data_IF_200451117941
#
_entry.id   IF_200451117941
#
_cell.length_a   1.000
_cell.length_b   1.000
_cell.length_c   1.000
_cell.angle_alpha   90.00
_cell.angle_beta   90.00
_cell.angle_gamma   90.00
#
_symmetry.space_group_name_H-M   'P 1'
#
loop_
_entity.id
_entity.type
_entity.pdbx_description
1 polymer ?
#
# COMPACT_ATOMS: atom_id res chain seq x y z
N UNK A 1 10.27 11.97 -13.35
CA UNK A 1 10.43 11.66 -12.23
C UNK A 1 11.98 12.04 -11.92
N UNK A 2 11.81 12.96 -11.08
CA UNK A 2 13.40 13.41 -10.27
C UNK A 2 13.49 11.89 -9.18
N UNK A 3 14.46 11.29 -8.91
CA UNK A 3 14.78 10.79 -8.04
C UNK A 3 15.25 11.22 -6.86
N UNK A 4 14.67 11.72 -5.68
CA UNK A 4 15.22 12.43 -4.78
C UNK A 4 16.08 11.05 -3.82
N UNK A 5 17.11 11.15 -4.02
CA UNK A 5 18.30 10.27 -3.08
C UNK A 5 18.28 10.60 -2.08
N UNK A 6 17.51 10.09 -1.22
CA UNK A 6 17.65 10.91 0.77
C UNK A 6 18.39 9.47 1.31
N UNK A 7 19.30 9.78 2.05
CA UNK A 7 20.21 9.22 2.93
C UNK A 7 19.50 9.06 3.86
N UNK A 8 19.07 7.56 4.65
CA UNK A 8 18.69 6.64 5.51
C UNK A 8 18.95 7.60 6.89
N UNK A 9 19.63 8.12 7.40
CA UNK A 9 20.33 8.66 8.56
C UNK A 9 19.73 10.11 8.75
N UNK A 10 19.87 10.60 8.29
CA UNK A 10 19.43 12.25 8.10
C UNK A 10 17.74 12.84 8.10
N UNK A 11 17.07 11.26 7.56
CA UNK A 11 15.78 11.44 7.33
C UNK A 11 15.06 10.80 9.09
N UNK A 12 15.45 10.29 9.06
CA UNK A 12 15.40 9.75 10.64
C UNK A 12 15.42 10.72 11.75
N UNK A 13 16.35 12.33 11.64
CA UNK A 13 16.79 12.76 12.70
C UNK A 13 15.78 14.12 12.21
N UNK A 14 15.74 14.46 10.80
CA UNK A 14 14.48 15.95 10.38
C UNK A 14 13.81 15.94 11.57
N UNK A 15 12.85 17.60 11.31
CA UNK A 15 11.76 17.64 12.09
C UNK A 15 10.17 17.01 11.13
N UNK A 16 9.84 16.14 12.10
CA UNK A 16 8.14 15.84 11.62
C UNK A 16 7.32 16.56 10.26
N UNK A 17 7.54 17.98 10.73
CA UNK A 17 6.97 18.53 9.96
C UNK A 17 7.55 19.01 8.38
N UNK A 18 8.56 19.38 8.60
CA UNK A 18 9.10 19.26 7.34
C UNK A 18 10.14 17.76 6.71
N UNK A 19 9.96 16.76 7.02
CA UNK A 19 9.42 15.46 6.42
C UNK A 19 7.82 14.99 5.94
N UNK A 20 7.09 15.78 6.58
CA UNK A 20 5.84 15.36 5.72
C UNK A 20 5.49 16.29 5.13
N UNK A 21 6.32 18.00 4.85
CA UNK A 21 6.24 18.33 3.55
C UNK A 21 6.96 18.27 2.73
N UNK A 22 8.24 17.36 2.57
CA UNK A 22 8.98 16.47 1.53
C UNK A 22 7.85 15.73 1.15
N UNK A 23 7.35 14.82 1.95
CA UNK A 23 7.00 12.96 1.52
C UNK A 23 5.34 13.65 0.40
N UNK A 24 4.79 14.64 0.97
CA UNK A 24 3.26 14.38 0.32
C UNK A 24 3.36 14.67 -1.30
N UNK A 25 4.55 15.55 -2.01
CA UNK A 25 4.45 15.20 -3.16
C UNK A 25 4.71 13.39 -4.23
N UNK A 26 5.79 12.74 -3.01
CA UNK A 26 5.86 11.74 -3.80
C UNK A 26 4.72 10.35 -3.39
N UNK A 27 3.44 10.96 -2.04
CA UNK A 27 2.72 9.99 -1.74
C UNK A 27 1.50 9.59 -2.83
N UNK A 28 1.69 9.37 -3.87
CA UNK A 28 0.48 9.46 -5.41
C UNK A 28 0.56 7.55 -5.64
N UNK A 29 0.58 6.72 -4.94
CA UNK A 29 0.08 5.61 -5.29
C UNK A 29 -1.52 4.86 -4.00
N UNK A 30 -1.72 4.15 -5.23
CA UNK A 30 -2.92 3.30 -4.55
C UNK A 30 -2.23 1.43 -4.93
N UNK A 31 -2.84 0.77 -3.91
CA UNK A 31 -2.63 -0.47 -3.55
C UNK A 31 -3.92 -1.35 -3.64
N UNK A 32 -3.82 -2.44 -4.50
CA UNK A 32 -5.39 -3.20 -4.29
C UNK A 32 -4.88 -4.52 -3.72
N UNK A 33 -5.87 -5.52 -2.98
CA UNK A 33 -5.46 -6.79 -2.87
C UNK A 33 -6.28 -7.69 -3.61
N UNK A 34 -5.70 -8.57 -4.75
CA UNK A 34 -6.14 -9.28 -5.51
C UNK A 34 -6.60 -10.84 -5.13
N UNK A 35 -6.24 -11.07 -3.82
CA UNK A 35 -5.71 -12.30 -2.68
C UNK A 35 -6.36 -11.84 -1.56
N UNK A 36 -6.74 -12.27 -0.38
CA UNK A 36 -7.17 -11.96 0.74
C UNK A 36 -7.23 -13.57 1.68
N UNK A 37 -6.19 -14.13 2.72
CA UNK A 37 -6.44 -14.62 3.31
C UNK A 37 -5.78 -16.31 3.09
N UNK A 38 -5.73 -16.75 4.34
CA UNK A 38 -5.37 -18.05 4.19
C UNK A 38 -3.41 -17.87 3.85
N UNK A 39 -2.56 -17.22 4.15
CA UNK A 39 -1.51 -17.14 3.63
C UNK A 39 -0.78 -18.15 5.25
N UNK A 40 0.50 -19.20 4.58
CA UNK A 40 0.82 -19.72 5.33
C UNK A 40 2.51 -19.58 6.19
N UNK A 41 2.33 -18.29 5.45
CA UNK A 41 3.56 -17.59 6.58
C UNK A 41 3.01 -17.43 8.10
N UNK A 42 3.91 -17.85 8.88
CA UNK A 42 3.86 -17.20 10.80
C UNK A 42 3.84 -15.83 10.68
N UNK A 43 3.98 -14.91 10.50
CA UNK A 43 3.92 -13.22 10.37
C UNK A 43 2.86 -12.90 11.23
N UNK A 44 3.96 -12.74 12.74
CA UNK A 44 3.44 -12.20 13.79
C UNK A 44 2.65 -11.10 14.07
N UNK A 45 2.85 -10.34 12.70
CA UNK A 45 1.49 -8.48 12.88
C UNK A 45 0.67 -8.68 11.96
N UNK A 46 1.10 -9.49 10.41
CA UNK A 46 0.25 -10.11 9.69
C UNK A 46 -1.24 -10.92 9.74
N UNK A 47 -2.60 -9.90 10.10
CA UNK A 47 -3.35 -10.44 9.63
C UNK A 47 -4.18 -11.53 8.96
N UNK A 48 -3.79 -11.51 7.91
CA UNK A 48 -3.51 -12.11 6.61
C UNK A 48 -3.21 -13.36 7.10
N UNK A 49 -1.96 -13.81 8.34
CA UNK A 49 -1.76 -15.05 7.96
C UNK A 49 -2.89 -16.27 9.00
N UNK A 50 -2.95 -17.59 8.38
CA UNK A 50 -3.37 -18.49 8.63
C UNK A 50 -3.35 -18.84 10.28
N UNK A 51 -1.98 -18.18 10.26
CA UNK A 51 -2.06 -18.80 12.14
C UNK A 51 -2.61 -17.82 13.03
N UNK A 52 -2.85 -16.73 12.90
CA UNK A 52 -3.64 -15.38 13.25
C UNK A 52 -5.28 -15.90 13.56
N UNK A 53 -5.91 -15.79 15.19
CA UNK A 53 -7.12 -15.26 14.96
C UNK A 53 -7.57 -14.07 15.15
N UNK A 54 -8.28 -14.10 13.52
CA UNK A 54 -8.29 -12.54 13.50
C UNK A 54 -9.88 -12.49 12.07
N UNK A 55 -10.80 -11.78 12.64
CA UNK A 55 -11.75 -11.72 11.87
C UNK A 55 -11.69 -11.33 10.24
N UNK A 56 -10.34 -11.54 9.06
CA UNK A 56 -10.10 -11.40 8.13
C UNK A 56 -10.67 -12.41 7.31
N UNK A 57 -11.79 -12.13 6.53
CA UNK A 57 -12.46 -13.14 5.60
C UNK A 57 -11.76 -13.51 4.26
N UNK A 58 -11.68 -14.41 4.31
CA UNK A 58 -10.73 -14.80 2.91
C UNK A 58 -11.28 -14.55 1.84
N UNK A 59 -10.63 -14.18 0.69
CA UNK A 59 -11.26 -14.05 -0.36
C UNK A 59 -10.53 -14.39 -1.95
N UNK A 60 -10.51 -15.26 -2.48
CA UNK A 60 -9.90 -16.00 -3.57
C UNK A 60 -9.78 -15.12 -4.27
N UNK A 61 -8.71 -15.48 -5.09
CA UNK A 61 -7.82 -14.34 -6.79
C UNK A 61 -9.07 -13.76 -7.19
N UNK A 62 -8.87 -12.78 -7.68
CA UNK A 62 -9.57 -11.88 -8.28
C UNK A 62 -8.78 -12.32 -9.98
N UNK A 63 -10.44 -12.36 -10.95
CA UNK A 63 -10.23 -12.78 -12.39
C UNK A 63 -9.36 -11.04 -12.76
N UNK A 64 -8.53 -11.48 -14.04
CA UNK A 64 -7.65 -10.56 -14.63
C UNK A 64 -8.49 -9.00 -15.29
N UNK A 65 -9.51 -9.47 -15.34
CA UNK A 65 -10.33 -8.42 -15.89
C UNK A 65 -11.10 -7.52 -14.68
N UNK A 66 -11.20 -7.81 -13.48
CA UNK A 66 -11.74 -7.38 -12.45
C UNK A 66 -10.16 -6.89 -11.73
N UNK A 67 -9.30 -7.20 -11.57
CA UNK A 67 -8.32 -6.29 -11.68
C UNK A 67 -7.90 -5.22 -12.26
N UNK A 68 -7.56 -5.48 -13.47
CA UNK A 68 -7.62 -4.37 -14.55
C UNK A 68 -8.81 -3.12 -14.33
N UNK A 69 -9.68 -3.49 -14.02
CA UNK A 69 -11.04 -2.88 -14.07
C UNK A 69 -10.71 -2.07 -12.71
N UNK A 70 -10.49 -2.42 -11.66
CA UNK A 70 -10.19 -1.57 -9.96
C UNK A 70 -9.35 -0.73 -9.99
N UNK A 71 -7.64 -1.23 -10.92
CA UNK A 71 -6.55 -0.29 -11.27
C UNK A 71 -7.04 0.61 -11.94
N UNK A 72 -7.87 1.08 -13.21
CA UNK A 72 -7.98 1.65 -14.00
C UNK A 72 -9.34 2.86 -13.19
N UNK A 73 -10.10 2.30 -12.26
CA UNK A 73 -10.91 3.14 -11.38
C UNK A 73 -9.97 3.97 -10.50
N UNK A 74 -8.71 2.85 -9.64
CA UNK A 74 -7.95 3.78 -8.93
C UNK A 74 -6.81 4.53 -9.18
N UNK A 75 -6.67 4.27 -10.20
CA UNK A 75 -6.07 5.30 -11.23
C UNK A 75 -6.68 6.86 -11.50
N UNK A 76 -7.93 6.51 -12.32
CA UNK A 76 -9.23 7.86 -12.27
C UNK A 76 -9.18 8.71 -11.09
N UNK A 77 -9.34 7.89 -9.77
CA UNK A 77 -9.82 8.36 -8.26
C UNK A 77 -8.60 9.50 -7.98
N UNK A 78 -7.55 8.73 -8.62
CA UNK A 78 -5.81 9.73 -8.46
C UNK A 78 -6.06 10.96 -8.72
N UNK A 79 -6.89 11.38 -10.05
CA UNK A 79 -6.57 12.36 -10.88
C UNK A 79 -7.90 13.65 -10.53
N UNK A 80 -8.92 12.86 -9.53
CA UNK A 80 -10.16 13.83 -9.16
C UNK A 80 -9.48 14.54 -8.04
N UNK A 81 -8.48 14.25 -7.23
CA UNK A 81 -8.09 14.77 -6.28
C UNK A 81 -6.91 16.15 -6.82
N UNK A 82 -6.73 16.44 -8.02
CA UNK A 82 -5.83 17.37 -8.26
C UNK A 82 -6.57 17.93 -9.31
#
# INVERSE_FOLDING_TARGET
>A
MAGVEMKSTPVYHSPVLDLNFHSAPVHKHALLFIKTGSCIEGCLYSPQSARAFTEVKGKKLMSKDAVNDSAKRLCNMLFIWL
#
